data_IF_582677796222
#
_entry.id   IF_582677796222
#
_cell.length_a   1.000
_cell.length_b   1.000
_cell.length_c   1.000
_cell.angle_alpha   90.00
_cell.angle_beta   90.00
_cell.angle_gamma   90.00
#
_symmetry.space_group_name_H-M   'P 1'
#
loop_
_entity.id
_entity.type
_entity.pdbx_description
1 polymer ?
#
# COMPACT_ATOMS: atom_id res chain seq x y z
N UNK A 1 10.12 5.58 10.94
CA UNK A 1 10.90 4.73 9.69
C UNK A 1 10.97 5.89 8.93
N UNK A 2 12.31 7.23 9.52
CA UNK A 2 12.18 8.62 9.15
C UNK A 2 13.21 8.96 8.25
N UNK A 3 14.17 8.09 8.07
CA UNK A 3 15.75 8.23 7.49
C UNK A 3 15.26 7.78 6.42
N UNK A 4 16.53 7.74 5.54
CA UNK A 4 16.88 6.93 3.91
C UNK A 4 17.12 5.80 4.08
N UNK A 5 16.56 4.81 3.23
CA UNK A 5 16.72 2.99 3.14
C UNK A 5 16.97 2.64 3.94
N UNK A 6 16.34 2.77 5.46
CA UNK A 6 15.91 2.50 6.60
C UNK A 6 15.64 0.38 6.53
N UNK A 7 15.90 -0.33 7.27
CA UNK A 7 15.19 -1.78 7.07
C UNK A 7 14.75 -1.39 8.46
N UNK A 8 13.64 -2.24 8.05
CA UNK A 8 12.68 -2.26 9.93
C UNK A 8 12.29 -3.71 9.56
N UNK A 9 11.53 -4.62 10.95
CA UNK A 9 10.48 -5.85 11.29
C UNK A 9 10.02 -6.31 11.95
N UNK A 10 8.82 -5.96 12.13
CA UNK A 10 8.69 -6.25 13.70
C UNK A 10 7.37 -7.42 13.74
N UNK A 11 6.51 -8.29 15.03
CA UNK A 11 5.67 -9.27 14.43
C UNK A 11 4.59 -8.85 15.71
N UNK A 12 3.34 -9.86 14.95
CA UNK A 12 2.27 -9.01 15.69
C UNK A 12 1.62 -7.97 15.27
N UNK A 13 0.62 -7.29 15.93
CA UNK A 13 -0.11 -6.50 15.44
C UNK A 13 0.77 -4.93 15.77
N UNK A 14 1.08 -4.53 14.40
CA UNK A 14 1.71 -3.41 14.55
C UNK A 14 1.03 -1.75 14.30
N UNK A 15 1.57 -0.50 14.76
CA UNK A 15 1.75 0.97 13.99
C UNK A 15 2.52 1.39 13.57
N UNK A 16 3.07 1.88 12.62
CA UNK A 16 3.98 2.08 12.00
C UNK A 16 4.00 3.23 10.84
N UNK A 17 4.59 4.00 11.11
CA UNK A 17 4.67 5.58 9.80
C UNK A 17 6.62 5.22 9.19
N UNK A 18 6.35 5.54 8.17
CA UNK A 18 6.84 5.44 6.55
C UNK A 18 6.96 7.03 6.30
N UNK A 19 8.11 7.78 6.70
CA UNK A 19 7.95 8.95 6.35
C UNK A 19 9.37 9.68 6.32
N UNK A 20 10.14 8.50 5.53
CA UNK A 20 11.36 8.68 5.16
C UNK A 20 11.64 8.65 3.50
N UNK A 21 12.53 7.51 2.68
CA UNK A 21 12.49 7.09 1.17
C UNK A 21 13.21 6.18 1.26
N UNK A 22 13.24 5.17 0.22
CA UNK A 22 13.44 3.61 -0.02
C UNK A 22 13.63 3.00 1.39
N UNK A 23 12.50 3.62 2.17
CA UNK A 23 12.59 1.75 3.54
C UNK A 23 11.88 0.87 3.02
N UNK A 24 12.56 -0.07 3.75
CA UNK A 24 11.99 -1.54 3.56
C UNK A 24 11.05 -1.77 4.89
N UNK A 25 9.74 -2.06 5.35
CA UNK A 25 9.36 -2.86 6.30
C UNK A 25 8.79 -4.24 6.25
N UNK A 26 9.11 -4.77 6.88
CA UNK A 26 8.50 -6.55 6.99
C UNK A 26 7.82 -6.77 8.56
N UNK A 27 6.21 -6.92 7.80
CA UNK A 27 5.46 -6.88 9.17
C UNK A 27 4.89 -8.94 9.19
N UNK A 28 5.56 -9.14 10.08
CA UNK A 28 5.02 -11.26 10.07
C UNK A 28 3.94 -11.21 10.92
N UNK A 29 3.60 -12.56 11.06
CA UNK A 29 2.89 -13.27 12.60
C UNK A 29 1.35 -12.94 12.13
N UNK A 30 0.10 -12.68 10.82
CA UNK A 30 -0.56 -12.66 10.28
C UNK A 30 -1.65 -11.42 11.46
N UNK A 31 -0.98 -10.37 12.08
CA UNK A 31 -1.80 -9.40 12.77
C UNK A 31 -2.10 -8.66 11.94
N UNK A 32 -3.35 -7.47 12.60
CA UNK A 32 -3.90 -6.24 11.52
C UNK A 32 -2.98 -5.21 12.10
N UNK A 33 -1.87 -5.47 11.04
CA UNK A 33 -1.21 -3.99 11.19
C UNK A 33 -1.63 -3.19 10.13
N UNK A 34 -1.46 -1.54 10.83
CA UNK A 34 -1.81 -0.40 10.73
C UNK A 34 -0.49 0.24 9.94
N UNK A 35 0.05 0.62 8.88
CA UNK A 35 1.39 1.48 8.07
C UNK A 35 0.58 2.49 7.51
N UNK A 36 1.48 3.90 7.77
CA UNK A 36 0.94 5.03 7.28
C UNK A 36 1.91 5.17 6.82
N UNK A 37 2.39 5.61 5.32
CA UNK A 37 3.77 5.80 4.45
C UNK A 37 3.50 7.26 3.74
N UNK A 38 4.11 8.35 4.38
CA UNK A 38 4.30 9.54 3.73
C UNK A 38 5.59 10.07 3.29
N UNK A 39 6.57 9.26 3.16
CA UNK A 39 7.88 9.11 2.62
C UNK A 39 7.20 8.85 0.97
N UNK A 40 8.85 8.24 0.56
CA UNK A 40 8.58 7.85 -1.15
C UNK A 40 9.60 6.64 -1.71
N UNK A 41 8.71 5.67 -2.61
CA UNK A 41 10.14 5.13 -2.64
C UNK A 41 10.02 3.57 -1.57
N UNK A 42 9.10 3.36 -1.02
CA UNK A 42 8.84 3.02 0.18
C UNK A 42 8.41 1.54 0.22
N UNK A 43 9.11 0.45 0.59
CA UNK A 43 8.04 -0.88 0.50
C UNK A 43 7.75 -1.47 1.90
N UNK A 44 6.59 -1.80 1.53
CA UNK A 44 5.78 -2.26 2.77
C UNK A 44 5.34 -4.17 2.22
N UNK A 45 6.54 -5.19 3.55
CA UNK A 45 5.40 -6.09 2.85
C UNK A 45 4.86 -6.95 4.05
N UNK A 46 3.53 -7.11 4.11
CA UNK A 46 2.85 -6.89 5.25
C UNK A 46 1.65 -8.39 4.74
N UNK A 47 0.85 -9.04 5.62
CA UNK A 47 0.01 -9.66 5.22
C UNK A 47 -1.28 -9.34 5.97
N UNK A 48 -2.52 -8.90 5.31
CA UNK A 48 -3.80 -9.13 5.97
C UNK A 48 -3.77 -7.42 6.76
N UNK A 49 -3.22 -6.38 6.07
CA UNK A 49 -2.99 -5.68 7.01
C UNK A 49 -3.46 -4.19 6.50
N UNK A 50 -3.69 -2.85 6.82
CA UNK A 50 -3.76 -1.87 5.83
C UNK A 50 -2.91 -0.85 5.90
N UNK A 51 -3.07 -0.11 4.91
CA UNK A 51 -1.69 0.94 4.25
C UNK A 51 -2.42 1.99 3.53
N UNK A 52 -2.05 2.73 4.26
CA UNK A 52 -2.65 4.14 3.79
C UNK A 52 -1.03 5.09 2.95
N UNK A 53 -1.14 5.11 1.52
CA UNK A 53 -0.26 6.10 0.85
C UNK A 53 -0.49 7.12 0.73
N UNK A 54 -0.03 8.25 1.68
CA UNK A 54 -0.36 9.61 1.35
C UNK A 54 0.55 10.04 -0.05
N UNK A 55 1.02 11.36 0.20
CA UNK A 55 1.96 11.89 -1.57
C UNK A 55 3.00 11.34 -1.96
N UNK A 56 2.64 10.46 -1.33
CA UNK A 56 4.35 9.17 -2.22
C UNK A 56 4.62 8.70 -3.25
N UNK A 57 5.84 8.88 -3.90
CA UNK A 57 5.75 8.10 -5.76
C UNK A 57 6.57 7.08 -5.12
N UNK A 58 6.23 5.70 -5.90
CA UNK A 58 6.99 4.96 -6.54
C UNK A 58 6.62 3.36 -4.91
N UNK A 59 5.80 3.86 -4.20
CA UNK A 59 5.34 3.35 -2.57
C UNK A 59 5.41 1.67 -3.14
N UNK A 60 5.65 0.84 -3.08
CA UNK A 60 5.18 -0.99 -3.22
C UNK A 60 4.56 -1.69 -1.99
N UNK A 61 3.27 -2.63 -2.05
CA UNK A 61 3.14 -3.02 -1.15
C UNK A 61 3.12 -4.99 -1.59
N UNK A 62 4.17 -5.25 -0.74
CA UNK A 62 4.04 -6.82 -0.96
C UNK A 62 3.45 -7.45 0.34
N UNK A 63 2.85 -8.61 -0.02
CA UNK A 63 1.98 -9.65 0.25
C UNK A 63 0.17 -9.65 -0.09
N UNK A 64 -0.47 -10.05 0.93
CA UNK A 64 -1.94 -10.60 0.55
C UNK A 64 -2.81 -10.44 1.30
N UNK A 65 -4.04 -9.95 0.65
CA UNK A 65 -5.11 -9.73 1.64
C UNK A 65 -5.25 -8.66 2.52
N UNK A 66 -4.39 -7.43 1.90
CA UNK A 66 -4.17 -5.23 2.25
C UNK A 66 -5.28 -4.91 1.85
N UNK A 67 -5.73 -3.88 2.40
CA UNK A 67 -6.64 -2.74 2.20
C UNK A 67 -5.87 -1.79 1.98
N UNK A 68 -5.64 -1.33 0.81
CA UNK A 68 -4.70 -0.52 0.22
C UNK A 68 -5.73 1.20 0.26
N UNK A 69 -5.36 2.14 0.86
CA UNK A 69 -5.49 3.27 0.92
C UNK A 69 -4.76 4.11 -0.39
N UNK A 70 -5.10 4.77 -1.15
CA UNK A 70 -3.91 5.44 -2.33
C UNK A 70 -4.89 6.72 -2.51
N UNK A 71 -3.67 7.80 -1.53
CA UNK A 71 -4.26 9.16 -1.54
C UNK A 71 -4.01 10.04 -2.83
N UNK A 72 -3.92 11.31 -3.28
CA UNK A 72 -3.48 11.93 -4.74
C UNK A 72 -1.98 12.29 -4.74
N UNK A 73 -1.63 11.71 -5.55
CA UNK A 73 -0.33 11.96 -5.93
C UNK A 73 0.41 10.66 -5.36
N UNK A 74 -0.31 9.95 -5.33
CA UNK A 74 0.82 8.58 -4.11
C UNK A 74 0.39 8.07 -5.45
N UNK A 75 1.75 7.43 -5.95
CA UNK A 75 1.70 5.87 -7.00
C UNK A 75 2.26 4.62 -6.16
N UNK A 76 1.26 3.55 -6.55
CA UNK A 76 1.21 2.05 -5.81
C UNK A 76 1.76 0.90 -6.67
N UNK A 77 2.67 0.08 -6.26
CA UNK A 77 2.99 -1.00 -7.22
C UNK A 77 2.61 -2.25 -5.58
N UNK A 78 1.32 -2.79 -6.50
CA UNK A 78 0.58 -4.01 -5.69
C UNK A 78 1.20 -5.34 -6.29
N UNK A 79 2.14 -5.73 -5.64
CA UNK A 79 2.00 -7.34 -5.54
C UNK A 79 1.61 -8.51 -5.27
N UNK A 80 0.08 -8.34 -4.08
CA UNK A 80 -0.24 -8.78 -3.49
C UNK A 80 -1.53 -9.86 -4.03
N UNK A 81 -2.21 -10.62 -3.77
CA UNK A 81 -3.31 -11.42 -4.24
C UNK A 81 -4.12 -10.91 -2.87
N UNK A 82 -5.17 -10.52 -3.86
CA UNK A 82 -6.57 -10.65 -2.75
C UNK A 82 -6.73 -8.99 -2.08
N UNK A 83 -5.50 -8.15 -2.55
CA UNK A 83 -5.83 -7.16 -2.39
C UNK A 83 -7.24 -6.00 -2.34
N UNK A 84 -7.39 -5.17 -1.52
CA UNK A 84 -8.44 -4.21 -2.00
C UNK A 84 -7.85 -3.02 -2.04
N UNK A 85 -7.60 -2.25 -3.20
CA UNK A 85 -7.54 -0.70 -3.15
C UNK A 85 -8.16 -0.19 -3.46
N UNK A 86 -8.22 0.87 -2.50
CA UNK A 86 -8.88 2.34 -2.50
C UNK A 86 -8.59 3.43 -2.77
N UNK A 87 -8.89 3.83 -4.32
CA UNK A 87 -8.12 5.12 -4.75
C UNK A 87 -8.97 6.57 -4.33
N UNK A 88 -8.13 6.87 -3.31
CA UNK A 88 -9.04 8.02 -2.20
C UNK A 88 -8.19 9.23 -2.71
N UNK A 89 -8.82 9.49 -4.01
CA UNK A 89 -8.64 10.88 -4.85
C UNK A 89 -7.05 10.90 -5.64
N UNK A 90 -6.70 9.68 -5.70
CA UNK A 90 -5.43 9.16 -6.42
C UNK A 90 -6.68 8.90 -8.09
N UNK A 91 -5.86 8.90 -8.89
CA UNK A 91 -6.20 8.75 -10.39
C UNK A 91 -5.82 7.55 -10.28
N UNK A 92 -6.93 6.38 -10.91
CA UNK A 92 -6.26 5.23 -11.18
C UNK A 92 -5.72 4.75 -12.55
N UNK A 93 -4.98 4.50 -12.65
CA UNK A 93 -4.64 4.35 -14.31
C UNK A 93 -4.27 2.97 -14.02
N UNK A 94 -4.98 1.99 -14.78
CA UNK A 94 -4.65 0.90 -15.33
C UNK A 94 -4.05 0.10 -16.24
N UNK A 95 -3.35 -1.19 -16.44
CA UNK A 95 -1.98 -1.30 -17.52
C UNK A 95 -2.99 -1.84 -18.96
N UNK A 96 -2.57 -1.72 -19.82
CA UNK A 96 -2.66 -1.87 -21.42
C UNK A 96 -3.61 -3.11 -21.48
N UNK A 97 -3.39 -3.87 -20.46
CA UNK A 97 -3.94 -5.29 -20.42
C UNK A 97 -5.13 -5.29 -19.69
N UNK A 98 -5.30 -4.67 -18.88
CA UNK A 98 -6.21 -4.90 -17.53
C UNK A 98 -7.31 -5.27 -17.87
N UNK A 99 -8.16 -6.02 -17.19
CA UNK A 99 -9.28 -6.23 -17.44
C UNK A 99 -10.00 -5.67 -15.83
N UNK A 100 -11.21 -4.52 -16.05
CA UNK A 100 -12.28 -4.81 -15.23
C UNK A 100 -13.53 -4.93 -15.52
N UNK A 101 -13.61 -5.86 -14.49
CA UNK A 101 -15.09 -6.29 -14.34
C UNK A 101 -15.57 -5.12 -13.33
N UNK A 102 -16.96 -4.46 -13.71
CA UNK A 102 -17.52 -3.75 -12.90
C UNK A 102 -18.94 -4.03 -12.94
N UNK A 103 -19.84 -4.24 -12.14
CA UNK A 103 -20.69 -4.65 -11.44
C UNK A 103 -21.59 -3.96 -11.45
N UNK A 104 -22.45 -3.22 -12.14
CA UNK A 104 -23.12 -2.25 -11.84
C UNK A 104 -23.99 -1.32 -12.57
N UNK A 105 -25.20 -1.38 -12.84
CA UNK A 105 -26.00 -0.45 -13.72
C UNK A 105 -25.39 0.80 -13.86
N UNK A 106 -25.15 1.67 -15.36
CA UNK A 106 -25.13 2.57 -15.96
C UNK A 106 -26.37 3.39 -15.88
N UNK A 107 -26.77 4.06 -14.39
CA UNK A 107 -27.46 4.84 -14.09
C UNK A 107 -27.92 6.17 -15.70
N UNK A 108 -28.65 5.82 -16.29
CA UNK A 108 -28.75 6.66 -17.35
C UNK A 108 -29.36 8.53 -16.68
#
# INVERSE_FOLDING_TARGET
>A
MTGQNDQGSAQGNNTVRLGGSGNVLTLSGGGQNSVDVTGSGDTVNANSSTVTLEAGVGDTVNGSRDTISVTSGATLTASGASDTINLAGAVGRLGESAVVGVEGRRTT
#
